data_IF_000663968879
#
_entry.id   IF_000663968879
#
_cell.length_a   1.000
_cell.length_b   1.000
_cell.length_c   1.000
_cell.angle_alpha   90.00
_cell.angle_beta   90.00
_cell.angle_gamma   90.00
#
_symmetry.space_group_name_H-M   'P 1'
#
loop_
_entity.id
_entity.type
_entity.pdbx_description
1 polymer ?
#
# COMPACT_ATOMS: atom_id res chain seq x y z
N UNK A 1 -5.06 -1.87 -17.71
CA UNK A 1 -5.36 -0.91 -17.41
C UNK A 1 -5.95 -0.07 -17.14
N UNK A 2 -7.50 -0.81 -16.98
CA UNK A 2 -8.68 -0.38 -16.76
C UNK A 2 -8.53 -0.09 -15.21
N UNK A 3 -7.39 -0.78 -14.13
CA UNK A 3 -7.18 -0.81 -12.85
C UNK A 3 -6.20 0.45 -12.54
N UNK A 4 -5.17 0.90 -13.17
CA UNK A 4 -4.82 2.02 -13.01
C UNK A 4 -5.22 3.50 -13.46
N UNK A 5 -6.52 3.35 -14.47
CA UNK A 5 -7.50 4.59 -14.58
C UNK A 5 -8.35 4.89 -13.61
N UNK A 6 -8.41 3.61 -13.11
CA UNK A 6 -9.60 4.03 -11.75
C UNK A 6 -8.83 4.02 -10.54
N UNK A 7 -7.28 3.85 -10.16
CA UNK A 7 -6.33 4.12 -9.21
C UNK A 7 -6.32 5.95 -9.77
N UNK A 8 -5.84 6.05 -10.74
CA UNK A 8 -5.88 7.44 -11.14
C UNK A 8 -7.05 8.61 -11.11
N UNK A 9 -8.34 8.39 -11.08
CA UNK A 9 -9.41 8.55 -10.91
C UNK A 9 -10.13 8.89 -9.56
N UNK A 10 -9.41 7.91 -8.67
CA UNK A 10 -9.83 7.63 -6.84
C UNK A 10 -9.04 8.81 -6.29
N UNK A 11 -7.69 8.79 -7.10
CA UNK A 11 -6.76 9.68 -6.64
C UNK A 11 -7.22 11.62 -6.71
N UNK A 12 -7.71 11.10 -8.52
CA UNK A 12 -8.07 12.78 -8.67
C UNK A 12 -9.43 13.10 -7.68
N UNK A 13 -10.41 11.91 -7.53
CA UNK A 13 -11.57 12.45 -6.82
C UNK A 13 -11.61 12.84 -4.78
N UNK A 14 -10.30 11.43 -5.02
CA UNK A 14 -10.16 12.58 -3.58
C UNK A 14 -9.41 14.09 -3.27
N UNK A 15 -8.78 14.10 -4.12
CA UNK A 15 -8.19 15.78 -4.08
C UNK A 15 -9.30 17.07 -4.27
N UNK A 16 -10.27 16.60 -4.87
CA UNK A 16 -11.64 17.52 -5.02
C UNK A 16 -12.21 17.25 -3.42
N UNK A 17 -11.98 16.68 -2.42
CA UNK A 17 -12.74 16.21 -1.19
C UNK A 17 -13.96 15.05 -1.27
N UNK A 18 -14.35 13.79 -2.24
CA UNK A 18 -15.46 13.83 -2.33
C UNK A 18 -14.64 12.16 -1.95
N UNK A 19 -14.19 12.21 -0.63
CA UNK A 19 -13.37 11.04 -0.14
C UNK A 19 -14.81 9.92 -0.31
N UNK A 20 -15.30 9.94 0.37
CA UNK A 20 -16.58 8.43 -0.06
C UNK A 20 -16.91 8.00 -1.28
N UNK A 21 -16.50 9.13 -2.46
CA UNK A 21 -16.45 8.40 -3.94
C UNK A 21 -14.98 7.52 -4.47
N UNK A 22 -14.37 7.91 -3.24
CA UNK A 22 -12.68 7.45 -3.90
C UNK A 22 -12.63 5.73 -3.65
N UNK A 23 -13.40 5.46 -2.09
CA UNK A 23 -13.40 4.15 -1.86
C UNK A 23 -13.68 3.01 -2.96
N UNK A 24 -14.80 3.16 -3.48
CA UNK A 24 -15.70 2.13 -3.97
C UNK A 24 -14.84 1.80 -5.41
N UNK A 25 -14.15 3.22 -6.24
CA UNK A 25 -13.54 3.03 -7.25
C UNK A 25 -11.87 2.22 -7.13
N UNK A 26 -11.14 2.43 -5.63
CA UNK A 26 -10.24 1.69 -5.07
C UNK A 26 -10.76 0.26 -5.18
N UNK A 27 -11.82 -0.41 -4.40
CA UNK A 27 -11.84 -2.13 -4.37
C UNK A 27 -12.23 -2.46 -5.63
N UNK A 28 -13.08 -1.61 -7.07
CA UNK A 28 -12.77 -1.72 -8.58
C UNK A 28 -11.54 -2.10 -8.51
N UNK A 29 -10.50 -1.33 -8.59
CA UNK A 29 -9.33 -0.97 -9.07
C UNK A 29 -7.95 -2.37 -8.41
N UNK A 30 -8.42 -2.61 -7.41
CA UNK A 30 -8.01 -3.87 -6.38
C UNK A 30 -8.87 -5.42 -7.32
N UNK A 31 -10.29 -5.20 -7.55
CA UNK A 31 -10.68 -6.57 -7.95
C UNK A 31 -9.80 -6.56 -9.30
N UNK A 32 -10.19 -5.54 -10.17
CA UNK A 32 -9.53 -5.45 -11.60
C UNK A 32 -7.81 -6.47 -11.49
N UNK A 33 -6.98 -5.70 -10.23
CA UNK A 33 -5.58 -5.40 -10.29
C UNK A 33 -5.07 -7.27 -10.28
N UNK A 34 -6.31 -8.25 -9.42
CA UNK A 34 -5.72 -9.50 -8.82
C UNK A 34 -5.98 -10.44 -9.60
N UNK A 35 -6.39 -10.14 -10.89
CA UNK A 35 -6.84 -10.88 -11.98
C UNK A 35 -5.46 -10.80 -12.97
N UNK A 36 -4.92 -9.68 -12.55
CA UNK A 36 -3.84 -9.37 -14.08
C UNK A 36 -2.53 -10.43 -13.75
N UNK A 37 -2.08 -10.66 -14.98
CA UNK A 37 -0.85 -11.79 -14.59
C UNK A 37 0.27 -10.87 -13.95
N UNK A 38 1.38 -11.77 -13.34
CA UNK A 38 2.16 -11.37 -12.73
C UNK A 38 2.94 -10.30 -12.35
N UNK A 39 3.62 -9.87 -14.00
CA UNK A 39 4.28 -8.88 -14.45
C UNK A 39 3.05 -7.30 -14.34
N UNK A 40 2.58 -7.75 -13.64
CA UNK A 40 1.50 -6.34 -13.21
C UNK A 40 0.87 -6.05 -11.73
N UNK A 41 1.90 -6.86 -11.15
CA UNK A 41 1.20 -7.11 -9.73
C UNK A 41 1.51 -6.21 -8.72
N UNK A 42 2.74 -5.30 -9.23
CA UNK A 42 3.03 -4.00 -8.95
C UNK A 42 1.51 -2.99 -8.84
N UNK A 43 0.69 -2.99 -9.62
CA UNK A 43 -0.54 -2.33 -9.84
C UNK A 43 -1.51 -2.83 -8.44
N UNK A 44 -1.62 -4.00 -8.75
CA UNK A 44 -2.17 -4.33 -7.69
C UNK A 44 -1.91 -4.05 -6.11
N UNK A 45 -0.42 -3.94 -5.75
CA UNK A 45 0.07 -3.55 -4.86
C UNK A 45 -0.37 -2.22 -4.05
N UNK A 46 -0.10 -1.31 -5.55
CA UNK A 46 -0.73 0.39 -5.82
C UNK A 46 -2.15 0.46 -5.07
N UNK A 47 -3.01 -0.09 -5.91
CA UNK A 47 -3.98 -0.45 -5.78
C UNK A 47 -4.68 -0.53 -3.98
N UNK A 48 -3.89 -1.77 -3.60
CA UNK A 48 -4.09 -2.19 -2.19
C UNK A 48 -3.83 -1.21 -1.17
N UNK A 49 -2.43 -0.48 -1.06
CA UNK A 49 -1.97 0.59 -0.48
C UNK A 49 -2.79 1.76 -0.71
N UNK A 50 -3.43 2.54 -1.74
CA UNK A 50 -4.13 3.53 -1.70
C UNK A 50 -5.76 2.92 -1.00
N UNK A 51 -6.11 1.72 -1.15
CA UNK A 51 -7.40 1.52 -0.46
C UNK A 51 -7.32 1.66 0.97
N UNK A 52 -6.42 0.61 1.26
CA UNK A 52 -5.65 0.91 3.02
C UNK A 52 -5.85 2.60 3.04
N UNK A 53 -4.67 3.58 2.57
CA UNK A 53 -4.66 4.87 2.90
C UNK A 53 -6.11 5.32 3.51
N UNK A 54 -7.43 5.19 2.00
CA UNK A 54 -8.74 5.53 2.28
C UNK A 54 -9.60 4.93 3.56
N UNK A 55 -9.41 3.76 3.83
CA UNK A 55 -10.13 3.09 4.71
C UNK A 55 -9.68 3.42 6.45
N UNK A 56 -8.01 3.75 6.25
CA UNK A 56 -8.10 4.56 7.19
C UNK A 56 -8.44 5.78 7.64
N UNK A 57 -8.57 6.50 6.57
CA UNK A 57 -9.10 8.03 6.61
C UNK A 57 -10.84 7.87 6.57
N UNK A 58 -11.23 6.39 6.68
CA UNK A 58 -13.08 6.45 6.83
C UNK A 58 -12.38 5.96 8.70
N UNK A 59 -11.70 5.52 8.90
CA UNK A 59 -11.81 4.98 10.41
C UNK A 59 -11.64 3.14 10.61
N UNK A 60 -12.04 2.56 9.13
CA UNK A 60 -11.99 1.20 9.32
C UNK A 60 -10.62 0.64 9.07
N UNK A 61 -10.09 0.62 10.34
CA UNK A 61 -8.89 -0.14 10.54
C UNK A 61 -8.09 -1.17 10.39
N UNK A 62 -9.12 -2.07 10.64
CA UNK A 62 -9.06 -3.56 10.80
C UNK A 62 -9.28 -3.89 9.05
N UNK A 63 -10.02 -3.62 7.92
CA UNK A 63 -9.89 -3.20 6.96
C UNK A 63 -8.69 -2.76 6.27
N UNK A 64 -8.02 -2.19 6.70
CA UNK A 64 -6.87 -0.89 6.48
C UNK A 64 -5.87 -1.66 6.32
N UNK A 65 -5.30 -2.36 7.59
CA UNK A 65 -4.80 -3.42 8.47
C UNK A 65 -4.72 -4.39 7.08
N UNK A 66 -5.71 -5.02 6.66
CA UNK A 66 -5.55 -6.45 5.51
C UNK A 66 -5.33 -5.99 4.52
N UNK A 67 -5.69 -4.19 3.95
CA UNK A 67 -4.99 -4.25 2.24
C UNK A 67 -3.73 -3.87 2.48
N UNK A 68 -3.27 -3.11 3.67
CA UNK A 68 -1.86 -2.98 3.80
C UNK A 68 -0.66 -4.10 3.97
N UNK A 69 -1.50 -4.77 4.47
CA UNK A 69 -0.50 -6.07 4.32
C UNK A 69 -0.27 -7.49 3.32
N UNK A 70 -1.35 -6.86 2.62
CA UNK A 70 -1.71 -7.83 1.02
C UNK A 70 -0.62 -6.40 0.17
N UNK A 71 -0.54 -5.44 0.47
CA UNK A 71 0.66 -4.67 -0.40
C UNK A 71 2.19 -5.01 -0.04
N UNK A 72 2.25 -5.03 2.00
CA UNK A 72 3.36 -5.65 1.69
C UNK A 72 4.03 -7.25 1.17
N UNK A 73 3.11 -8.36 1.43
CA UNK A 73 3.35 -9.18 1.31
C UNK A 73 3.71 -9.95 -0.79
N UNK A 74 3.25 -8.52 -1.25
CA UNK A 74 3.15 -8.53 -2.62
C UNK A 74 5.16 -8.89 -3.00
N UNK A 75 5.36 -9.53 -4.00
CA UNK A 75 6.51 -9.94 -4.65
C UNK A 75 6.00 -10.07 -5.97
N UNK A 76 6.25 -9.08 -6.92
CA UNK A 76 6.91 -8.47 -8.24
C UNK A 76 7.72 -8.22 -8.71
N UNK A 77 8.16 -8.97 -9.54
CA UNK A 77 10.01 -8.80 -10.05
C UNK A 77 10.61 -7.47 -10.55
N UNK A 78 9.55 -6.46 -10.18
CA UNK A 78 10.30 -5.35 -11.10
C UNK A 78 10.47 -3.97 -9.12
N UNK A 79 11.45 -4.42 -8.79
CA UNK A 79 12.13 -3.90 -7.25
C UNK A 79 11.65 -2.58 -7.25
N UNK A 80 12.28 -1.76 -8.59
CA UNK A 80 12.31 0.04 -7.86
C UNK A 80 10.66 0.62 -7.89
N UNK A 81 9.66 0.01 -8.22
CA UNK A 81 8.16 0.10 -7.69
C UNK A 81 7.66 -0.31 -6.35
N UNK A 82 8.30 -1.35 -6.54
CA UNK A 82 7.72 -2.14 -5.44
C UNK A 82 8.17 -1.36 -3.87
N UNK A 83 9.43 -1.15 -3.56
CA UNK A 83 10.24 -0.50 -2.24
C UNK A 83 9.31 0.80 -1.72
N UNK A 84 9.11 1.25 -2.86
CA UNK A 84 7.90 2.72 -2.32
C UNK A 84 6.69 2.44 -1.91
N UNK A 85 6.24 1.55 -2.36
CA UNK A 85 4.74 1.22 -2.11
C UNK A 85 4.88 0.53 -0.83
N UNK A 86 6.08 -0.36 -0.84
CA UNK A 86 6.18 -1.59 0.41
C UNK A 86 6.31 -0.82 1.55
N UNK A 87 7.37 0.13 1.63
CA UNK A 87 7.92 1.15 2.45
C UNK A 87 6.77 2.14 2.93
N UNK A 88 5.79 2.63 2.67
CA UNK A 88 4.74 3.02 2.66
C UNK A 88 3.84 2.54 3.29
N UNK A 89 3.15 1.12 3.19
CA UNK A 89 2.27 0.32 3.49
C UNK A 89 3.15 -0.22 4.88
N UNK A 90 4.50 -0.47 4.95
CA UNK A 90 4.83 -1.03 6.57
C UNK A 90 4.58 0.23 7.36
N UNK A 91 5.28 1.53 6.82
CA UNK A 91 4.84 2.91 7.99
C UNK A 91 3.46 3.19 7.76
N UNK A 92 2.55 3.05 7.40
CA UNK A 92 1.33 2.70 7.95
C UNK A 92 0.34 2.29 8.89
N UNK A 93 1.38 0.83 8.58
CA UNK A 93 1.44 -0.19 9.65
C UNK A 93 1.88 0.23 11.31
N UNK A 94 3.15 0.03 10.56
CA UNK A 94 3.54 0.75 12.35
C UNK A 94 2.35 1.91 12.76
N UNK A 95 2.34 2.62 12.37
CA UNK A 95 1.23 4.11 12.63
C UNK A 95 0.08 3.19 13.35
N UNK A 96 -0.75 2.54 12.79
CA UNK A 96 -2.09 2.13 13.14
C UNK A 96 -1.40 1.23 14.60
N UNK A 97 -0.64 0.55 14.27
CA UNK A 97 -0.25 -0.43 15.39
C UNK A 97 -0.21 0.85 17.14
N UNK A 98 0.73 1.69 17.19
CA UNK A 98 0.62 2.59 17.54
C UNK A 98 -0.31 3.29 18.11
N UNK A 99 -1.38 3.82 17.30
CA UNK A 99 -2.55 4.33 18.00
C UNK A 99 -3.60 3.48 18.22
N UNK A 100 -3.60 2.14 18.06
CA UNK A 100 -4.46 0.61 18.53
C UNK A 100 -3.59 0.59 20.27
N UNK A 101 -2.57 1.10 20.46
CA UNK A 101 -1.83 0.46 21.36
C UNK A 101 -1.16 -0.85 21.40
N UNK A 102 -1.34 -1.65 19.90
CA UNK A 102 -0.33 -3.06 19.81
C UNK A 102 0.80 -2.79 19.67
N UNK A 103 2.06 -2.21 20.77
CA UNK A 103 3.65 -1.91 20.70
C UNK A 103 4.12 -3.10 19.73
N UNK A 104 3.60 -4.76 20.54
CA UNK A 104 4.67 -5.75 19.73
C UNK A 104 4.50 -6.04 17.88
N UNK A 105 3.55 -5.26 17.47
CA UNK A 105 2.83 -5.55 16.21
C UNK A 105 3.92 -4.27 15.56
N UNK A 106 4.00 -2.90 16.35
CA UNK A 106 5.01 -1.79 15.75
C UNK A 106 6.10 -2.13 15.58
N UNK A 107 6.76 -3.04 16.60
CA UNK A 107 7.89 -3.54 16.66
C UNK A 107 8.78 -4.34 15.84
N UNK A 108 7.35 -5.03 15.66
CA UNK A 108 7.56 -5.76 14.40
C UNK A 108 7.82 -5.24 13.08
N UNK A 109 6.94 -4.34 12.13
CA UNK A 109 7.12 -3.59 11.63
C UNK A 109 7.66 -2.75 11.68
N UNK A 110 8.53 -2.49 12.46
CA UNK A 110 9.84 -1.49 11.99
C UNK A 110 11.02 -2.31 11.92
N UNK A 111 11.28 -3.68 12.28
CA UNK A 111 12.18 -4.03 12.16
C UNK A 111 12.26 -5.10 10.78
N UNK A 112 11.73 -4.99 10.08
CA UNK A 112 10.82 -5.27 8.35
C UNK A 112 11.58 -4.08 7.90
N UNK A 113 10.95 -3.26 8.21
CA UNK A 113 11.50 -1.99 7.74
C UNK A 113 12.78 -1.77 7.38
N UNK A 114 13.74 -2.08 9.16
CA UNK A 114 15.20 -1.80 9.32
C UNK A 114 16.10 -2.67 8.40
N UNK A 115 15.35 -3.63 8.05
CA UNK A 115 16.22 -5.40 7.30
C UNK A 115 15.88 -5.08 6.01
N UNK A 116 15.78 -3.68 5.51
CA UNK A 116 16.36 -3.07 4.11
C UNK A 116 17.96 -2.72 4.37
N UNK A 117 19.18 -4.09 3.38
CA UNK A 117 20.07 -3.04 3.40
C UNK A 117 20.13 -1.90 2.82
N UNK A 118 21.06 -1.09 3.99
CA UNK A 118 21.33 0.49 3.84
C UNK A 118 21.55 0.43 2.00
N UNK A 119 21.41 1.40 1.49
CA UNK A 119 21.63 1.40 0.43
C UNK A 119 23.03 1.51 0.02
N UNK A 120 23.77 0.31 -0.75
CA UNK A 120 24.91 0.21 -1.15
C UNK A 120 24.93 0.83 -2.65
N UNK A 121 24.42 2.18 -2.55
CA UNK A 121 24.78 3.52 -3.04
C UNK A 121 25.60 4.18 -2.88
N UNK A 122 26.93 3.18 -2.89
CA UNK A 122 28.55 3.28 -2.22
C UNK A 122 29.62 2.91 -3.14
N UNK A 123 29.37 1.47 -3.93
CA UNK A 123 30.24 1.24 -4.85
C UNK A 123 30.48 1.65 -5.82
N UNK A 124 31.10 2.96 -6.11
CA UNK A 124 31.88 3.22 -6.97
C UNK A 124 33.29 4.13 -6.34
N UNK A 125 34.12 3.73 -5.91
CA UNK A 125 35.69 4.00 -6.91
C UNK A 125 36.93 4.31 -5.63
#
# INVERSE_FOLDING_TARGET
RVALMLLDWAESVTKQGAHDRAAPLLREAVAIAVDLPARHAAVAAQCRLRLGQRLLALHDNEKAERMLAAAVEFDGGDENSQDDTRAKAIELRIQLCQESGRAADAEHWKSIRGGEPPDDAGAAR
#
